data_IF_724899584129
#
_entry.id   IF_724899584129
#
_cell.length_a   1.000
_cell.length_b   1.000
_cell.length_c   1.000
_cell.angle_alpha   90.00
_cell.angle_beta   90.00
_cell.angle_gamma   90.00
#
_symmetry.space_group_name_H-M   'P 1'
#
loop_
_entity.id
_entity.type
_entity.pdbx_description
1 polymer ?
#
# COMPACT_ATOMS: atom_id res chain seq x y z
N UNK A 1 9.04 -10.13 -17.03
CA UNK A 1 8.04 -10.36 -15.74
C UNK A 1 8.88 -9.26 -15.20
N UNK A 2 7.81 -8.41 -14.40
CA UNK A 2 8.73 -7.48 -13.29
C UNK A 2 8.64 -8.40 -12.32
N UNK A 3 10.18 -8.12 -11.08
CA UNK A 3 10.85 -8.39 -9.94
C UNK A 3 9.70 -8.70 -9.29
N UNK A 4 9.28 -9.97 -9.18
CA UNK A 4 8.47 -10.06 -7.37
C UNK A 4 8.97 -9.56 -6.33
N UNK A 5 8.89 -8.89 -5.41
CA UNK A 5 9.39 -8.93 -3.66
C UNK A 5 9.15 -9.74 -2.98
N UNK A 6 9.81 -9.86 -1.65
CA UNK A 6 9.74 -10.73 -1.02
C UNK A 6 10.19 -10.22 0.79
N UNK A 7 9.42 -11.08 1.36
CA UNK A 7 10.17 -10.68 2.62
C UNK A 7 11.23 -11.57 2.95
N UNK A 8 12.45 -11.11 3.20
CA UNK A 8 13.85 -11.18 3.72
C UNK A 8 14.40 -11.39 5.04
N UNK A 9 13.92 -12.24 5.87
CA UNK A 9 14.58 -11.54 7.27
C UNK A 9 16.19 -11.59 7.29
N UNK A 10 17.14 -12.00 6.47
CA UNK A 10 18.48 -11.88 6.54
C UNK A 10 19.04 -11.05 5.95
N UNK A 11 18.85 -10.32 4.79
CA UNK A 11 18.83 -9.57 3.38
C UNK A 11 17.87 -8.48 3.05
N UNK A 12 16.80 -8.90 3.72
CA UNK A 12 15.33 -7.60 3.53
C UNK A 12 15.73 -6.12 3.88
N UNK A 13 15.44 -5.24 3.10
CA UNK A 13 15.45 -3.94 4.07
C UNK A 13 14.38 -3.64 4.72
N UNK A 14 14.68 -2.98 5.75
CA UNK A 14 13.56 -2.80 6.89
C UNK A 14 12.51 -1.82 6.16
N UNK A 15 11.10 -2.43 6.10
CA UNK A 15 10.40 -1.96 5.97
C UNK A 15 8.95 -1.58 7.08
N UNK A 16 8.47 -0.55 7.29
CA UNK A 16 7.63 -0.34 7.91
C UNK A 16 6.22 0.38 7.30
N UNK A 17 5.06 0.34 7.73
CA UNK A 17 3.31 0.51 7.02
C UNK A 17 2.74 0.35 8.56
N UNK A 18 1.72 1.69 8.60
CA UNK A 18 0.86 1.57 9.52
C UNK A 18 -0.68 1.25 8.79
N UNK A 19 -1.39 1.12 9.33
CA UNK A 19 -2.84 0.91 8.28
C UNK A 19 -3.64 0.80 9.53
N UNK A 20 -5.32 1.07 9.13
CA UNK A 20 -6.68 1.35 9.65
C UNK A 20 -7.46 0.94 8.67
N UNK A 21 -8.53 0.18 9.69
CA UNK A 21 -9.71 -0.70 9.00
C UNK A 21 -10.75 0.74 8.92
N UNK A 22 -11.11 0.85 7.48
CA UNK A 22 -12.36 1.93 6.86
C UNK A 22 -13.55 1.45 7.49
N UNK A 23 -13.69 0.24 6.45
CA UNK A 23 -15.11 -0.58 6.39
C UNK A 23 -14.66 -1.73 5.91
N UNK A 24 -15.58 -2.70 6.52
CA UNK A 24 -15.86 -3.94 6.33
C UNK A 24 -17.26 -4.34 5.41
N UNK A 25 -16.95 -4.66 4.14
CA UNK A 25 -18.18 -5.03 3.37
C UNK A 25 -17.93 -6.34 2.36
N UNK A 26 -19.32 -6.88 2.04
CA UNK A 26 -18.88 -7.69 1.09
C UNK A 26 -17.48 -8.97 0.94
N UNK A 27 -16.91 -9.58 2.15
CA UNK A 27 -15.91 -10.62 2.32
C UNK A 27 -14.58 -9.27 1.89
N UNK A 28 -15.04 -7.85 2.04
CA UNK A 28 -13.72 -7.76 1.56
C UNK A 28 -13.35 -5.80 2.65
N UNK A 29 -12.69 -5.62 2.84
CA UNK A 29 -12.02 -4.45 3.91
C UNK A 29 -11.22 -3.40 3.00
N UNK A 30 -12.01 -2.24 3.50
CA UNK A 30 -10.94 -0.83 2.75
C UNK A 30 -10.41 -0.79 4.01
N UNK A 31 -9.00 -0.33 3.72
CA UNK A 31 -8.17 -0.12 4.37
C UNK A 31 -7.05 1.05 4.18
N UNK A 32 -7.06 2.65 5.25
CA UNK A 32 -5.70 3.05 4.67
C UNK A 32 -4.59 2.27 5.32
N UNK A 33 -3.40 2.99 4.31
CA UNK A 33 -2.59 2.49 4.41
C UNK A 33 -1.83 4.18 4.47
N UNK A 34 -0.89 3.40 5.83
CA UNK A 34 0.48 5.16 6.10
C UNK A 34 1.90 4.55 5.77
N UNK A 35 2.60 4.24 4.74
CA UNK A 35 3.88 3.90 4.49
C UNK A 35 4.64 5.12 5.22
N UNK A 36 5.72 4.41 6.62
CA UNK A 36 6.79 4.95 6.90
C UNK A 36 8.01 4.59 6.02
N UNK A 37 8.40 4.13 4.96
CA UNK A 37 8.98 3.23 4.50
C UNK A 37 8.54 3.79 3.21
N UNK A 38 9.19 3.94 1.81
CA UNK A 38 8.75 3.70 0.41
C UNK A 38 9.45 2.29 -0.13
N UNK A 39 9.58 1.02 0.24
CA UNK A 39 9.81 -0.03 -0.08
C UNK A 39 9.28 -0.24 -1.64
N UNK A 40 9.92 -0.99 -2.54
CA UNK A 40 9.35 -1.86 -3.84
C UNK A 40 8.07 -2.71 -3.21
N UNK A 41 6.76 -2.36 -3.84
CA UNK A 41 5.74 -3.16 -3.75
C UNK A 41 5.06 -3.18 -1.95
N UNK A 42 5.64 -2.46 -0.91
CA UNK A 42 5.92 -2.90 0.37
C UNK A 42 4.45 -2.87 0.61
N UNK A 43 3.29 -1.87 0.64
CA UNK A 43 2.33 -2.11 0.50
C UNK A 43 1.25 -3.33 0.09
N UNK A 44 2.12 -4.05 -0.61
CA UNK A 44 1.15 -4.95 -1.70
C UNK A 44 1.64 -6.28 -1.41
N UNK A 45 3.18 -6.18 -0.41
CA UNK A 45 4.07 -7.47 -0.17
C UNK A 45 3.04 -7.51 1.31
N UNK A 46 2.96 -6.21 2.35
CA UNK A 46 2.65 -6.04 3.78
C UNK A 46 0.86 -6.52 3.92
N UNK A 47 0.21 -6.06 2.68
CA UNK A 47 -1.06 -6.78 2.52
C UNK A 47 -1.34 -8.73 2.23
N UNK A 48 -0.64 -8.99 1.62
CA UNK A 48 -0.49 -10.61 1.13
C UNK A 48 0.70 -11.39 2.19
N UNK A 49 1.92 -11.20 2.74
CA UNK A 49 1.95 -11.86 3.61
C UNK A 49 1.46 -12.11 4.32
N UNK A 50 1.72 -13.63 4.94
CA UNK A 50 0.84 -14.66 5.90
C UNK A 50 1.20 -13.89 7.31
N UNK A 51 2.45 -13.27 7.48
CA UNK A 51 2.65 -12.09 9.03
C UNK A 51 2.41 -11.04 8.96
N UNK A 52 1.82 -10.50 7.71
CA UNK A 52 1.02 -8.77 7.78
C UNK A 52 -0.11 -9.32 7.77
N UNK A 53 -1.16 -8.67 6.93
CA UNK A 53 -2.29 -8.73 7.21
C UNK A 53 -3.07 -9.99 6.55
N UNK A 54 -2.50 -11.14 5.86
CA UNK A 54 -2.55 -12.23 5.44
C UNK A 54 -4.14 -11.87 4.97
N UNK A 55 -4.13 -10.98 3.77
CA UNK A 55 -4.89 -10.78 2.91
C UNK A 55 -4.38 -9.96 1.58
N UNK A 56 -4.69 -10.30 0.22
CA UNK A 56 -3.80 -9.68 -1.06
C UNK A 56 -4.87 -8.89 -1.13
N UNK A 57 -4.38 -7.58 -1.55
CA UNK A 57 -4.89 -6.33 -2.42
C UNK A 57 -5.71 -7.10 -3.53
N UNK A 58 -7.36 -6.46 -3.75
CA UNK A 58 -7.77 -6.80 -4.87
C UNK A 58 -7.28 -6.43 -5.92
N UNK A 59 -7.69 -7.60 -7.14
CA UNK A 59 -6.58 -7.17 -8.20
C UNK A 59 -5.28 -6.80 -8.37
N UNK A 60 -4.58 -7.42 -7.02
CA UNK A 60 -2.79 -7.70 -7.53
C UNK A 60 -2.12 -8.98 -7.92
N UNK A 61 -1.97 -8.34 -9.38
CA UNK A 61 -1.36 -9.72 -10.05
C UNK A 61 -0.31 -10.26 -9.34
N UNK A 62 0.48 -9.86 -8.64
CA UNK A 62 1.59 -10.68 -8.09
C UNK A 62 1.45 -11.15 -6.99
N UNK A 63 0.80 -10.87 -5.73
CA UNK A 63 0.55 -11.48 -4.69
C UNK A 63 -0.89 -11.78 -4.10
N UNK A 64 -1.40 -11.43 -5.31
CA UNK A 64 -3.14 -12.23 -5.00
C UNK A 64 -3.58 -12.62 -6.16
N UNK A 65 -4.96 -12.29 -6.38
CA UNK A 65 -5.79 -12.54 -7.58
C UNK A 65 -6.12 -11.38 -8.46
N UNK A 66 -5.57 -11.65 -9.80
CA UNK A 66 -5.61 -10.65 -10.83
C UNK A 66 -6.69 -10.08 -10.94
N UNK A 67 -7.46 -9.41 -11.31
CA UNK A 67 -8.76 -8.85 -11.74
C UNK A 67 -8.33 -7.46 -12.51
N UNK A 68 -9.48 -6.57 -13.02
CA UNK A 68 -9.57 -5.88 -14.04
C UNK A 68 -8.29 -4.57 -13.69
N UNK A 69 -8.37 -4.13 -12.72
CA UNK A 69 -7.22 -3.31 -11.80
C UNK A 69 -6.83 -3.23 -10.50
N UNK A 70 -5.48 -3.00 -10.25
CA UNK A 70 -4.41 -2.98 -8.47
C UNK A 70 -6.07 -1.83 -7.75
N UNK A 71 -6.64 -2.48 -6.74
CA UNK A 71 -7.08 -1.49 -5.46
C UNK A 71 -6.18 -0.97 -4.47
N UNK A 72 -5.59 -0.17 -5.63
CA UNK A 72 -4.15 0.77 -4.30
C UNK A 72 -4.35 2.05 -4.84
N UNK A 73 -4.39 2.98 -4.23
CA UNK A 73 -4.67 4.75 -4.81
C UNK A 73 -3.86 5.13 -3.83
N UNK A 74 -3.23 6.38 -4.31
CA UNK A 74 -2.50 7.23 -3.48
C UNK A 74 -3.48 8.36 -3.02
N UNK A 75 -4.34 8.21 -1.93
CA UNK A 75 -5.55 9.37 -1.88
C UNK A 75 -4.62 10.64 -1.96
N UNK A 76 -3.84 10.51 -0.66
CA UNK A 76 -3.26 11.86 -0.31
C UNK A 76 -1.97 11.99 -0.06
N UNK A 77 -1.18 13.24 -0.57
CA UNK A 77 0.29 13.31 0.12
C UNK A 77 0.47 14.62 0.14
N UNK A 78 1.17 14.48 1.52
CA UNK A 78 1.65 15.90 2.01
C UNK A 78 3.45 16.11 2.18
N UNK A 79 3.51 17.35 1.86
CA UNK A 79 4.84 17.68 1.97
C UNK A 79 5.17 19.29 2.14
N UNK A 80 6.12 19.47 2.89
CA UNK A 80 6.51 20.71 2.53
C UNK A 80 7.52 21.07 1.16
N UNK A 81 6.72 22.54 0.77
CA UNK A 81 7.20 23.23 -0.31
C UNK A 81 8.95 23.63 -0.22
N UNK A 82 9.59 22.62 -1.36
CA UNK A 82 11.05 22.74 -1.16
C UNK A 82 11.68 24.26 -0.95
N UNK A 83 11.00 25.30 -1.55
CA UNK A 83 11.92 26.52 -1.80
C UNK A 83 10.90 27.61 -0.49
N UNK A 84 9.38 27.47 -0.91
CA UNK A 84 8.65 28.59 0.29
C UNK A 84 8.36 27.71 1.64
N UNK A 85 8.83 26.76 1.53
CA UNK A 85 8.55 26.08 3.02
C UNK A 85 7.03 26.03 4.05
N UNK A 86 6.02 26.21 2.73
CA UNK A 86 4.85 26.08 2.92
C UNK A 86 4.60 24.41 3.31
N UNK A 87 3.73 24.56 3.72
CA UNK A 87 2.58 22.69 4.14
C UNK A 87 2.11 22.92 2.69
N UNK A 88 2.19 21.69 1.79
CA UNK A 88 1.56 21.27 0.78
C UNK A 88 0.15 20.15 1.20
N UNK A 89 -1.04 20.39 0.79
CA UNK A 89 -1.58 19.05 1.05
C UNK A 89 -2.20 18.80 -0.37
N UNK A 90 -2.06 17.57 -0.84
CA UNK A 90 -3.03 17.03 -2.18
C UNK A 90 -4.11 16.13 -2.09
N UNK A 91 -4.92 15.93 -2.67
CA UNK A 91 -5.96 14.54 -2.17
C UNK A 91 -6.55 14.44 -3.78
N UNK A 92 -6.74 13.04 -3.73
CA UNK A 92 -7.51 12.49 -4.76
C UNK A 92 -8.46 11.73 -4.57
N UNK A 93 -10.04 11.57 -4.54
CA UNK A 93 -10.57 10.35 -4.14
C UNK A 93 -10.09 8.93 -4.63
N UNK A 94 -10.51 7.72 -4.30
CA UNK A 94 -10.28 6.99 -5.36
C UNK A 94 -11.48 6.60 -5.89
N UNK A 95 -11.59 5.56 -7.04
CA UNK A 95 -12.52 5.63 -7.92
C UNK A 95 -13.28 4.10 -7.75
N UNK A 96 -12.89 3.52 -6.81
CA UNK A 96 -13.11 2.00 -6.01
C UNK A 96 -13.59 2.07 -5.19
#
# INVERSE_FOLDING_TARGET
DRPRQLVCYEYGRSAQTKWQVVERKNNQTKIHFYPITGRTHQLRVHSAHIKGLNIPIVGDDLYGNKAERLHLHAETLELTHPITRELMHFQVEAEF
#
